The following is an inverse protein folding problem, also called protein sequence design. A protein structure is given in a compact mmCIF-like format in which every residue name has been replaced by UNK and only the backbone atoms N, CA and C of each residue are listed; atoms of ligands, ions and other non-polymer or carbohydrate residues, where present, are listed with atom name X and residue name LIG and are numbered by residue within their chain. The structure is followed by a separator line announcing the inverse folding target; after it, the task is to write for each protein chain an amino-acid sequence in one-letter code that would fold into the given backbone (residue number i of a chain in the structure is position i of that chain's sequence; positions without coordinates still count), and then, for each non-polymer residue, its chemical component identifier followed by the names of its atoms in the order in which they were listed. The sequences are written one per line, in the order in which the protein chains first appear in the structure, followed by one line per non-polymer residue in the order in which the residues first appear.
data_IF_626432304408
#
_entry.id   IF_626432304408
#
_cell.length_a   1.000
_cell.length_b   1.000
_cell.length_c   1.000
_cell.angle_alpha   90.00
_cell.angle_beta   90.00
_cell.angle_gamma   90.00
#
_symmetry.space_group_name_H-M   'P 1'
#
loop_
_entity.id
_entity.type
_entity.pdbx_description
1 polymer ?
#
# COMPACT_ATOMS: atom_id res chain seq x y z
N UNK A 1 4.29 6.65 -15.93
CA UNK A 1 4.11 5.89 -14.92
C UNK A 1 3.10 4.91 -15.00
N UNK A 2 3.48 3.54 -14.80
CA UNK A 2 2.72 2.76 -14.81
C UNK A 2 1.15 2.51 -14.06
N UNK A 3 0.96 3.11 -13.36
CA UNK A 3 -0.30 3.10 -12.26
C UNK A 3 -1.00 3.94 -13.07
N UNK A 4 -0.54 5.27 -13.77
CA UNK A 4 -1.43 6.11 -14.45
C UNK A 4 -1.87 5.43 -15.37
N UNK A 5 -1.40 4.56 -15.95
CA UNK A 5 -1.55 3.93 -17.83
C UNK A 5 -2.84 3.19 -16.58
N UNK A 6 -2.34 2.69 -15.94
CA UNK A 6 -3.23 1.36 -15.35
C UNK A 6 -4.59 2.03 -15.14
N UNK A 7 -4.56 3.23 -14.28
CA UNK A 7 -5.94 3.98 -14.20
C UNK A 7 -6.86 4.91 -15.33
N UNK A 8 -5.64 4.60 -16.38
CA UNK A 8 -6.32 5.58 -17.85
C UNK A 8 -6.99 4.21 -18.19
N UNK A 9 -6.83 3.27 -18.57
CA UNK A 9 -7.11 2.26 -19.34
C UNK A 9 -8.23 1.28 -18.76
N UNK A 10 -8.47 1.37 -17.26
CA UNK A 10 -9.73 1.10 -16.51
C UNK A 10 -10.59 2.44 -15.94
N UNK A 11 -11.28 3.04 -16.32
CA UNK A 11 -11.88 4.37 -16.02
C UNK A 11 -13.22 3.81 -14.77
N UNK A 12 -13.20 2.70 -14.93
CA UNK A 12 -13.96 2.58 -14.10
C UNK A 12 -13.45 1.93 -12.86
N UNK A 13 -12.52 1.85 -12.98
CA UNK A 13 -11.90 1.50 -12.03
C UNK A 13 -10.66 2.26 -10.59
N UNK A 14 -10.76 1.95 -9.32
CA UNK A 14 -10.46 2.48 -8.34
C UNK A 14 -9.00 1.36 -7.75
N UNK A 15 -7.99 1.98 -7.51
CA UNK A 15 -6.60 1.88 -7.07
C UNK A 15 -6.77 1.59 -5.09
N UNK A 16 -6.59 0.66 -4.73
CA UNK A 16 -6.32 0.04 -3.39
C UNK A 16 -4.71 0.24 -3.01
N UNK A 17 -4.10 1.18 -2.31
CA UNK A 17 -2.94 1.01 -1.86
C UNK A 17 -3.02 0.43 -0.65
N UNK A 18 -1.80 -0.86 -0.33
CA UNK A 18 -2.12 -1.74 0.55
C UNK A 18 -0.77 -1.76 1.56
N UNK A 19 -0.97 -1.03 2.56
CA UNK A 19 0.47 -1.05 3.66
C UNK A 19 0.58 -1.78 4.29
N UNK A 20 1.96 -2.40 4.09
CA UNK A 20 2.25 -3.63 5.05
C UNK A 20 3.67 -3.07 6.12
N UNK A 21 3.64 -3.70 7.58
CA UNK A 21 4.43 -3.83 7.94
C UNK A 21 5.55 -4.94 8.22
N UNK A 22 6.45 -4.89 9.02
CA UNK A 22 7.21 -6.06 9.73
C UNK A 22 6.30 -6.23 11.39
N UNK A 23 7.19 -7.51 11.60
CA UNK A 23 6.24 -7.61 12.84
C UNK A 23 7.30 -7.38 14.13
N UNK A 24 7.21 -6.12 14.27
CA UNK A 24 8.22 -5.66 15.07
C UNK A 24 7.65 -4.93 15.82
N UNK A 25 7.66 -4.69 17.34
CA UNK A 25 6.53 -3.88 18.16
C UNK A 25 5.42 -4.29 18.05
N UNK A 26 4.08 -3.65 18.35
CA UNK A 26 3.04 -3.90 18.32
C UNK A 26 2.25 -3.69 17.30
N UNK A 27 1.56 -4.69 17.31
CA UNK A 27 0.16 -4.74 16.36
C UNK A 27 -0.64 -3.02 15.90
N UNK A 28 -1.14 -1.86 16.99
CA UNK A 28 -1.71 -1.08 16.51
C UNK A 28 -0.91 0.00 16.44
N UNK A 29 0.39 -0.12 16.63
CA UNK A 29 1.73 0.47 15.80
C UNK A 29 1.88 0.24 14.27
N UNK A 30 2.27 -0.64 14.62
CA UNK A 30 2.27 -1.30 12.72
C UNK A 30 0.99 -1.10 11.86
N UNK A 31 0.15 -1.25 12.57
CA UNK A 31 -1.35 -0.70 11.43
C UNK A 31 -1.07 0.63 11.31
N UNK A 32 -0.80 1.44 12.45
CA UNK A 32 -0.81 2.99 11.86
C UNK A 32 0.50 2.95 11.21
N UNK A 33 1.32 2.65 10.87
CA UNK A 33 3.10 2.44 10.60
C UNK A 33 2.38 2.67 8.50
N UNK A 34 2.18 0.98 8.67
CA UNK A 34 1.16 0.71 7.52
C UNK A 34 0.24 1.54 6.61
N UNK A 35 -0.37 2.44 7.34
CA UNK A 35 -1.56 3.38 6.81
C UNK A 35 -0.61 4.21 6.45
N UNK A 36 0.43 4.82 7.00
CA UNK A 36 1.44 5.94 6.65
C UNK A 36 2.03 5.88 5.72
N UNK A 37 2.39 4.54 5.81
CA UNK A 37 3.04 4.52 4.13
C UNK A 37 2.34 4.08 2.79
N UNK A 38 0.56 3.56 2.89
CA UNK A 38 0.42 3.58 1.81
C UNK A 38 -0.57 5.21 1.69
N UNK A 39 -0.60 6.06 2.89
CA UNK A 39 -0.95 7.53 2.26
C UNK A 39 0.05 8.30 1.37
N UNK A 40 1.70 7.61 1.93
CA UNK A 40 2.44 8.51 1.33
C UNK A 40 2.39 8.09 -0.02
N UNK A 41 2.61 7.10 -0.50
CA UNK A 41 2.50 7.32 -2.07
C UNK A 41 1.17 7.46 -2.34
N UNK A 42 -0.05 7.32 -2.14
CA UNK A 42 -1.22 8.09 -2.62
C UNK A 42 -1.07 9.37 -2.70
N UNK A 43 -0.36 10.06 -1.83
CA UNK A 43 0.26 11.66 -1.83
C UNK A 43 1.01 11.45 -2.79
N UNK A 44 1.68 10.69 -3.40
CA UNK A 44 3.14 10.71 -4.40
C UNK A 44 2.25 10.95 -5.86
N UNK A 45 0.94 9.84 -5.64
CA UNK A 45 0.17 9.51 -7.04
C UNK A 45 -0.78 10.92 -7.29
N UNK A 46 -1.30 11.17 -6.42
CA UNK A 46 -1.85 12.65 -6.60
C UNK A 46 -0.93 13.36 -7.35
N UNK A 47 0.41 13.94 -6.28
CA UNK A 47 1.35 14.91 -7.46
C UNK A 47 1.46 14.96 -8.38
N UNK A 48 1.53 13.23 -8.76
CA UNK A 48 1.72 13.16 -10.57
C UNK A 48 0.24 13.25 -11.20
N UNK A 49 -0.68 13.51 -11.26
CA UNK A 49 -1.72 13.81 -11.59
C UNK A 49 -2.78 12.79 -11.38
N UNK A 50 -2.25 12.07 -10.82
CA UNK A 50 -4.07 11.09 -10.46
C UNK A 50 -4.92 11.70 -9.43
N UNK A 51 -6.08 11.07 -9.82
CA UNK A 51 -7.14 11.71 -9.16
C UNK A 51 -6.63 10.92 -7.45
N UNK A 52 -7.17 11.98 -6.31
CA UNK A 52 -7.68 11.33 -5.25
C UNK A 52 -8.90 10.69 -5.01
N UNK A 53 -9.95 10.99 -6.27
CA UNK A 53 -11.19 10.11 -5.75
C UNK A 53 -11.03 8.54 -6.27
N UNK A 54 -9.88 8.23 -6.58
CA UNK A 54 -9.88 6.84 -7.79
C UNK A 54 -8.88 6.48 -6.99
N UNK A 55 -7.69 6.53 -5.66
CA UNK A 55 -7.07 6.32 -4.78
C UNK A 55 -7.47 5.88 -3.51
N UNK A 56 -7.60 4.49 -2.87
CA UNK A 56 -7.90 4.49 -1.16
C UNK A 56 -6.99 3.64 -1.00
N UNK A 57 -6.94 3.85 0.09
CA UNK A 57 -5.66 3.38 1.12
C UNK A 57 -6.42 2.36 2.80
N UNK A 58 -5.80 1.47 2.66
CA UNK A 58 -5.57 0.41 3.81
C UNK A 58 -4.57 -0.19 4.45
N UNK A 59 -4.50 -0.14 5.70
CA UNK A 59 -3.26 -0.49 6.41
C UNK A 59 -3.64 -1.91 6.99
N UNK A 60 -2.52 -3.09 6.71
CA UNK A 60 -2.81 -4.32 7.14
C UNK A 60 -1.81 -4.24 8.45
N UNK A 61 -0.99 -4.07 8.36
CA UNK A 61 -0.08 -3.97 9.69
C UNK A 61 0.66 -5.49 9.35
N UNK A 62 0.98 -6.16 10.33
CA UNK A 62 2.19 -6.94 9.94
C UNK A 62 1.52 -8.23 8.92
N UNK A 63 0.00 -7.98 8.98
CA UNK A 63 -0.76 -9.28 7.93
C UNK A 63 -0.04 -9.71 6.81
N UNK A 64 -0.42 -10.69 6.28
CA UNK A 64 0.35 -11.08 5.32
C UNK A 64 1.56 -11.02 5.06
N UNK A 65 2.21 -11.72 5.68
CA UNK A 65 3.57 -11.39 5.45
C UNK A 65 4.22 -12.49 4.65
N UNK A 66 5.18 -11.85 3.79
CA UNK A 66 6.20 -12.56 2.48
C UNK A 66 7.53 -12.90 2.24
N UNK A 67 7.83 -12.53 3.96
CA UNK A 67 9.28 -12.79 4.28
C UNK A 67 9.14 -13.02 5.88
N UNK A 68 10.18 -13.67 6.50
CA UNK A 68 10.71 -14.34 7.23
C UNK A 68 10.86 -13.27 9.02
N UNK A 69 9.88 -13.06 9.64
CA UNK A 69 10.17 -11.85 10.49
C UNK A 69 11.13 -12.02 11.38
N UNK A 70 11.83 -13.26 11.45
CA UNK A 70 12.54 -13.52 12.23
C UNK A 70 14.08 -13.33 11.91
N UNK A 71 14.17 -12.70 10.66
CA UNK A 71 15.28 -11.90 9.68
C UNK A 71 15.03 -10.60 9.51
N UNK A 72 16.45 -10.20 9.58
CA UNK A 72 16.05 -8.70 8.98
C UNK A 72 15.84 -8.51 7.43
N UNK A 73 16.22 -9.76 6.36
CA UNK A 73 15.68 -9.69 5.23
C UNK A 73 14.37 -10.13 4.99
N UNK A 74 13.94 -10.79 5.85
CA UNK A 74 12.19 -10.97 6.06
C UNK A 74 11.55 -9.79 6.28
N UNK A 75 11.88 -9.08 7.39
CA UNK A 75 11.17 -8.01 8.04
C UNK A 75 11.22 -6.56 6.47
N UNK A 76 12.41 -6.92 5.71
CA UNK A 76 12.42 -5.62 5.17
C UNK A 76 11.50 -5.50 4.16
N UNK A 77 11.43 -7.07 3.56
CA UNK A 77 10.36 -7.72 2.26
C UNK A 77 8.91 -7.14 2.87
N UNK A 78 8.81 -7.59 4.34
CA UNK A 78 7.24 -7.27 4.71
C UNK A 78 6.88 -5.60 4.82
N UNK A 79 7.78 -5.13 5.04
CA UNK A 79 7.55 -3.26 5.21
C UNK A 79 7.33 -3.22 3.41
N UNK A 80 5.96 -3.37 3.23
CA UNK A 80 5.94 -2.75 1.98
C UNK A 80 4.68 -2.44 1.35
N UNK A 81 4.23 -1.81 -0.13
CA UNK A 81 3.07 -1.76 -0.47
C UNK A 81 2.97 -2.11 -1.31
N UNK A 82 1.14 -2.70 -1.50
CA UNK A 82 1.21 -3.36 -2.76
C UNK A 82 -0.46 -2.78 -3.46
N UNK A 83 -0.87 -3.25 -4.70
CA UNK A 83 -2.05 -1.95 -5.58
C UNK A 83 -2.65 -3.22 -5.68
N UNK A 84 -3.89 -2.77 -5.21
CA UNK A 84 -4.95 -3.88 -6.15
C UNK A 84 -5.95 -2.34 -7.12
N UNK A 85 -6.17 -3.42 -8.11
CA UNK A 85 -7.82 -2.33 -9.05
C UNK A 85 -9.06 -2.81 -8.51
N UNK A 86 -9.73 -2.18 -7.99
CA UNK A 86 -10.83 -2.61 -8.44
C UNK A 86 -11.88 -1.64 -9.10
N UNK A 87 -12.82 -2.87 -9.47
CA UNK A 87 -13.52 -2.05 -10.39
C UNK A 87 -14.95 -2.23 -9.90
N UNK A 88 -15.80 -1.64 -9.84
CA UNK A 88 -17.27 -1.00 -9.79
C UNK A 88 -18.37 -1.84 -10.34
#
# INVERSE_FOLDING_TARGET
EKIKTLLSENPDGNLLIEGYASADGEEDYNIELSVKRAEAVRMYLIGIGVSETRLEVQGYGEENPIGDNEQPEGRAVNRRVQFKLKRN
#
